data_IF_752362617115
#
_entry.id   IF_752362617115
#
_cell.length_a   1.000
_cell.length_b   1.000
_cell.length_c   1.000
_cell.angle_alpha   90.00
_cell.angle_beta   90.00
_cell.angle_gamma   90.00
#
_symmetry.space_group_name_H-M   'P 1'
#
loop_
_entity.id
_entity.type
_entity.pdbx_description
1 polymer ?
#
# COMPACT_ATOMS: atom_id res chain seq x y z
N UNK A 1 1.32 -9.47 95.70
CA UNK A 1 2.49 -8.96 95.14
C UNK A 1 3.04 -9.10 93.68
N UNK A 2 3.73 -8.34 93.23
CA UNK A 2 3.11 -7.74 91.78
C UNK A 2 3.47 -8.87 90.16
N UNK A 3 2.84 -8.54 89.38
CA UNK A 3 3.82 -8.04 87.70
C UNK A 3 3.81 -9.54 87.07
N UNK A 4 3.31 -8.61 85.89
CA UNK A 4 3.90 -9.59 84.43
C UNK A 4 3.34 -10.69 83.86
N UNK A 5 2.90 -11.13 82.95
CA UNK A 5 2.92 -10.77 81.78
C UNK A 5 1.78 -11.07 80.90
N UNK A 6 1.14 -9.84 80.26
CA UNK A 6 -0.16 -10.22 78.36
C UNK A 6 0.48 -11.49 77.70
N UNK A 7 -0.45 -12.35 77.10
CA UNK A 7 -0.91 -12.25 75.77
C UNK A 7 -1.93 -12.56 75.60
N UNK A 8 -3.30 -12.01 74.62
CA UNK A 8 -4.36 -12.04 74.63
C UNK A 8 -4.69 -12.59 73.45
N UNK A 9 -5.77 -13.20 73.13
CA UNK A 9 -6.44 -13.97 72.53
C UNK A 9 -7.24 -12.75 71.46
N UNK A 10 -6.66 -12.45 70.15
CA UNK A 10 -8.12 -11.71 69.03
C UNK A 10 -8.04 -12.56 67.93
N UNK A 11 -9.28 -13.09 67.94
CA UNK A 11 -10.43 -13.33 66.77
C UNK A 11 -9.46 -12.22 65.54
N UNK A 12 -9.74 -13.25 64.46
CA UNK A 12 -9.67 -12.98 63.19
C UNK A 12 -11.22 -13.05 62.24
N UNK A 13 -11.53 -11.91 62.45
CA UNK A 13 -12.88 -11.55 61.26
C UNK A 13 -12.10 -11.88 60.19
N UNK A 14 -12.93 -12.89 59.39
CA UNK A 14 -12.74 -12.79 57.91
C UNK A 14 -13.55 -12.29 56.97
N UNK A 15 -13.07 -10.93 56.55
CA UNK A 15 -14.38 -9.89 55.65
C UNK A 15 -13.86 -10.81 54.22
N UNK A 16 -15.34 -11.49 53.49
CA UNK A 16 -15.59 -11.35 52.37
C UNK A 16 -15.79 -10.73 51.77
N UNK A 17 -14.84 -10.15 51.02
CA UNK A 17 -15.61 -9.39 49.68
C UNK A 17 -16.00 -10.48 48.83
N UNK A 18 -17.13 -10.28 48.13
CA UNK A 18 -17.31 -10.71 46.74
C UNK A 18 -17.21 -9.41 46.07
N UNK A 19 -16.26 -9.51 44.92
CA UNK A 19 -15.84 -8.64 43.77
C UNK A 19 -16.68 -9.13 42.83
N UNK A 20 -17.90 -8.54 42.44
CA UNK A 20 -18.81 -8.60 41.46
C UNK A 20 -17.50 -8.38 40.28
N UNK A 21 -17.42 -9.20 39.34
CA UNK A 21 -16.54 -8.97 38.32
C UNK A 21 -17.52 -8.14 37.10
N UNK A 22 -17.52 -7.29 37.42
CA UNK A 22 -18.25 -5.88 35.79
C UNK A 22 -17.18 -6.93 35.09
N UNK A 23 -18.02 -7.97 34.63
CA UNK A 23 -17.26 -8.08 32.59
C UNK A 23 -17.96 -6.76 32.10
N UNK A 24 -17.07 -5.70 32.33
CA UNK A 24 -17.15 -4.55 31.02
C UNK A 24 -17.40 -5.28 29.84
N UNK A 25 -18.16 -5.26 28.98
CA UNK A 25 -18.50 -5.57 27.49
C UNK A 25 -17.11 -5.18 26.87
N UNK A 26 -16.28 -6.38 25.77
CA UNK A 26 -15.49 -5.72 25.43
C UNK A 26 -16.13 -4.66 24.14
N UNK A 27 -15.87 -3.39 24.68
CA UNK A 27 -15.89 -2.48 23.76
C UNK A 27 -15.01 -2.62 22.38
N UNK A 28 -15.23 -2.76 21.07
CA UNK A 28 -14.76 -3.52 20.40
C UNK A 28 -13.86 -2.60 19.69
N UNK A 29 -12.97 -2.16 20.18
CA UNK A 29 -11.61 -1.13 19.97
C UNK A 29 -10.99 -1.91 19.04
N UNK A 30 -10.80 -0.99 17.78
CA UNK A 30 -10.45 -1.14 16.22
C UNK A 30 -9.00 -1.94 16.90
N UNK A 31 -8.49 -2.96 16.13
CA UNK A 31 -7.39 -3.24 15.99
C UNK A 31 -6.48 -2.71 15.89
N UNK A 32 -6.23 -1.48 15.33
CA UNK A 32 -5.47 -0.55 15.17
C UNK A 32 -6.05 0.98 15.31
N UNK A 33 -5.49 1.88 16.34
CA UNK A 33 -5.76 3.22 16.33
C UNK A 33 -4.97 4.23 15.41
N UNK A 34 -5.70 4.55 14.23
CA UNK A 34 -5.22 5.21 13.08
C UNK A 34 -5.06 6.82 13.57
N UNK A 35 -5.14 7.48 14.68
CA UNK A 35 -5.59 8.64 14.95
C UNK A 35 -4.16 8.72 16.18
N UNK A 36 -4.09 7.67 16.94
CA UNK A 36 -3.30 7.26 18.02
C UNK A 36 -1.74 6.78 17.53
N UNK A 37 -1.38 5.93 16.40
CA UNK A 37 -0.39 4.89 16.52
C UNK A 37 0.20 5.18 14.48
N UNK A 38 0.89 5.23 14.45
CA UNK A 38 1.40 5.07 12.94
C UNK A 38 1.52 3.74 12.06
N UNK A 39 0.94 4.46 10.80
CA UNK A 39 1.45 3.34 10.25
C UNK A 39 2.79 2.98 9.53
N UNK A 40 3.38 1.85 9.78
CA UNK A 40 4.43 1.49 9.15
C UNK A 40 4.27 0.07 8.16
N UNK A 41 4.26 0.33 6.87
CA UNK A 41 4.30 -0.78 5.94
C UNK A 41 4.50 -0.83 4.89
N UNK A 42 4.33 -2.21 4.08
CA UNK A 42 4.81 -2.30 2.79
C UNK A 42 3.52 -2.93 2.34
N UNK A 43 3.40 -2.58 0.62
CA UNK A 43 2.56 -3.09 -0.36
C UNK A 43 3.34 -4.53 -0.54
N UNK A 44 2.08 -5.25 -1.22
CA UNK A 44 2.35 -6.74 -1.45
C UNK A 44 1.83 -6.45 -3.13
N UNK A 45 3.09 -5.41 -3.66
CA UNK A 45 2.65 -5.14 -5.22
C UNK A 45 3.27 -6.29 -6.62
N UNK A 46 2.65 -6.44 -7.71
CA UNK A 46 2.88 -7.38 -8.62
C UNK A 46 2.38 -8.60 -8.53
N UNK A 47 1.78 -8.50 -7.24
CA UNK A 47 1.17 -10.20 -6.71
C UNK A 47 -0.12 -10.73 -7.29
N UNK A 48 -1.28 -9.84 -6.68
CA UNK A 48 -2.74 -10.39 -7.70
C UNK A 48 -2.92 -9.55 -8.69
N UNK A 49 -1.86 -8.11 -8.48
CA UNK A 49 -2.18 -7.82 -10.22
C UNK A 49 -0.52 -7.52 -10.44
N UNK A 50 -0.23 -8.10 -11.33
CA UNK A 50 0.84 -8.21 -12.06
C UNK A 50 1.34 -6.87 -12.67
N UNK A 51 2.84 -6.65 -12.81
CA UNK A 51 3.34 -5.13 -13.54
C UNK A 51 4.78 -5.94 -13.99
N UNK A 52 5.06 -5.32 -15.23
CA UNK A 52 6.35 -5.60 -15.83
C UNK A 52 7.27 -5.17 -15.42
N UNK A 53 7.43 -4.64 -14.38
CA UNK A 53 9.06 -3.67 -14.01
C UNK A 53 8.86 -4.29 -12.27
N UNK A 54 7.82 -4.59 -12.05
CA UNK A 54 8.10 -5.76 -10.42
C UNK A 54 8.47 -7.01 -10.95
N UNK A 55 7.93 -7.92 -11.92
CA UNK A 55 8.22 -9.16 -12.27
C UNK A 55 8.21 -9.64 -13.94
N UNK A 56 9.46 -8.69 -14.38
CA UNK A 56 9.83 -8.84 -15.67
C UNK A 56 9.78 -10.40 -16.53
N UNK A 57 10.08 -11.04 -15.89
CA UNK A 57 10.12 -12.87 -16.10
C UNK A 57 8.80 -13.17 -16.58
N UNK A 58 7.55 -12.62 -15.89
CA UNK A 58 6.46 -13.40 -16.61
C UNK A 58 6.03 -12.63 -18.23
N UNK A 59 6.28 -11.27 -17.99
CA UNK A 59 6.21 -10.69 -19.31
C UNK A 59 7.25 -11.05 -20.71
N UNK A 60 8.42 -11.12 -20.14
CA UNK A 60 9.79 -11.55 -21.57
C UNK A 60 9.61 -13.02 -21.86
N UNK A 61 9.28 -13.53 -20.98
CA UNK A 61 8.57 -15.14 -21.48
C UNK A 61 7.24 -15.31 -22.17
N UNK A 62 5.89 -14.22 -22.19
CA UNK A 62 5.15 -14.10 -22.75
C UNK A 62 5.27 -13.30 -23.96
N UNK A 63 6.82 -12.55 -24.21
CA UNK A 63 6.52 -11.60 -25.68
C UNK A 63 6.32 -10.28 -25.65
N UNK A 64 6.73 -9.60 -26.58
CA UNK A 64 6.57 -7.95 -26.69
C UNK A 64 4.87 -7.52 -26.30
N UNK A 65 4.37 -8.28 -27.18
CA UNK A 65 2.59 -7.69 -26.53
C UNK A 65 1.77 -7.82 -25.64
N UNK A 66 2.67 -9.08 -24.35
CA UNK A 66 2.01 -8.62 -22.87
C UNK A 66 3.07 -7.24 -22.54
N UNK A 67 2.43 -6.17 -22.27
CA UNK A 67 2.60 -5.01 -21.92
C UNK A 67 2.00 -4.26 -20.22
N UNK A 68 0.36 -6.03 -20.48
CA UNK A 68 0.21 -5.62 -18.75
C UNK A 68 -1.02 -6.99 -18.49
N UNK A 69 -1.34 -7.02 -17.53
CA UNK A 69 -1.84 -8.21 -17.34
C UNK A 69 -3.07 -8.58 -17.86
N UNK A 70 -3.70 -7.32 -19.10
CA UNK A 70 -4.62 -8.23 -19.63
C UNK A 70 -4.58 -8.92 -21.03
N UNK A 71 -2.72 -7.69 -21.40
CA UNK A 71 -2.29 -8.44 -22.88
C UNK A 71 -1.32 -9.75 -22.50
N UNK A 72 -0.47 -9.45 -21.16
CA UNK A 72 -0.35 -10.99 -20.72
C UNK A 72 -1.07 -12.30 -21.42
N UNK A 73 -2.33 -12.00 -20.55
CA UNK A 73 -3.33 -13.32 -20.46
C UNK A 73 -3.88 -13.58 -22.20
N UNK A 74 -4.12 -12.61 -22.77
CA UNK A 74 -4.44 -12.42 -24.47
C UNK A 74 -3.49 -13.57 -25.01
N UNK A 75 -2.06 -13.11 -24.28
CA UNK A 75 -1.22 -13.74 -25.84
C UNK A 75 -1.06 -15.04 -25.40
N UNK A 76 -0.57 -15.31 -23.83
CA UNK A 76 -0.93 -16.84 -23.74
C UNK A 76 -1.92 -17.68 -23.70
N UNK A 77 -3.13 -16.87 -23.77
CA UNK A 77 -4.20 -17.78 -23.60
C UNK A 77 -4.78 -18.34 -22.37
N UNK A 78 -5.78 -18.84 -22.12
CA UNK A 78 -6.51 -18.73 -20.66
C UNK A 78 -5.62 -19.95 -20.11
N UNK A 79 -5.41 -21.06 -20.72
CA UNK A 79 -5.29 -22.34 -19.75
C UNK A 79 -3.70 -21.84 -19.57
N UNK A 80 -2.60 -21.30 -20.20
CA UNK A 80 -1.36 -21.27 -20.09
C UNK A 80 -1.36 -19.79 -19.26
N UNK A 81 -2.29 -19.33 -19.24
CA UNK A 81 -2.01 -17.49 -18.28
C UNK A 81 -2.95 -18.43 -16.88
N UNK A 82 -3.65 -18.93 -16.82
CA UNK A 82 -3.89 -19.80 -15.27
C UNK A 82 -2.54 -20.73 -14.87
N UNK A 83 -2.21 -21.32 -15.21
CA UNK A 83 -0.82 -22.14 -14.82
C UNK A 83 0.48 -21.31 -14.33
N UNK A 84 0.64 -20.44 -15.47
CA UNK A 84 1.76 -19.17 -15.18
C UNK A 84 1.25 -18.50 -13.96
N UNK A 85 -0.07 -17.87 -13.68
CA UNK A 85 -0.60 -16.73 -12.88
C UNK A 85 -0.83 -17.59 -11.57
N UNK A 86 -0.97 -19.41 -11.43
CA UNK A 86 -1.08 -19.78 -10.54
C UNK A 86 0.16 -19.92 -9.60
N UNK A 87 1.23 -20.25 -10.61
CA UNK A 87 2.59 -20.62 -10.13
C UNK A 87 2.96 -19.41 -9.34
N UNK A 88 3.17 -17.93 -9.96
CA UNK A 88 3.09 -17.32 -9.17
C UNK A 88 2.27 -16.67 -8.18
N UNK A 89 1.49 -17.28 -8.00
CA UNK A 89 0.66 -16.26 -6.77
C UNK A 89 1.11 -17.43 -6.36
N UNK A 90 1.36 -18.56 -6.09
CA UNK A 90 1.66 -19.83 -4.90
C UNK A 90 3.29 -19.50 -4.57
N UNK A 91 3.92 -18.82 -4.88
CA UNK A 91 5.65 -18.42 -4.80
C UNK A 91 5.87 -17.30 -4.56
N UNK A 92 5.21 -16.19 -5.25
CA UNK A 92 5.52 -14.80 -5.07
C UNK A 92 5.11 -14.24 -3.59
N UNK A 93 4.56 -14.38 -2.84
CA UNK A 93 4.31 -13.97 -1.61
C UNK A 93 4.14 -15.09 -0.63
N UNK A 94 4.31 -15.20 0.34
CA UNK A 94 4.43 -16.42 1.37
C UNK A 94 4.00 -16.10 2.67
N UNK A 95 3.99 -16.76 3.48
CA UNK A 95 3.83 -17.06 5.23
C UNK A 95 5.56 -15.95 5.65
N UNK A 96 6.35 -16.28 5.11
CA UNK A 96 7.59 -16.16 5.30
C UNK A 96 8.27 -14.68 4.88
N UNK A 97 7.44 -14.01 4.21
CA UNK A 97 7.68 -12.41 3.77
C UNK A 97 6.56 -11.76 4.64
N UNK A 98 5.72 -12.30 5.13
CA UNK A 98 4.50 -11.71 6.00
C UNK A 98 5.43 -11.65 7.87
N UNK A 99 6.10 -12.73 8.38
CA UNK A 99 6.74 -13.33 9.26
C UNK A 99 8.25 -11.86 9.16
N UNK A 100 8.91 -12.15 8.04
CA UNK A 100 9.80 -10.89 7.99
C UNK A 100 9.45 -9.96 8.05
N UNK A 101 8.28 -9.07 7.15
CA UNK A 101 7.72 -8.04 7.37
C UNK A 101 7.76 -7.37 8.77
N UNK A 102 6.70 -8.07 9.87
CA UNK A 102 6.82 -7.83 11.13
C UNK A 102 8.08 -7.74 12.02
N UNK A 103 9.10 -8.79 11.29
CA UNK A 103 9.99 -8.86 12.49
C UNK A 103 11.00 -7.38 11.71
N UNK A 104 10.88 -6.56 11.21
CA UNK A 104 11.59 -5.18 10.89
C UNK A 104 10.91 -4.50 11.43
N UNK A 105 9.65 -4.67 12.25
CA UNK A 105 9.09 -3.69 13.11
C UNK A 105 7.97 -3.05 12.39
N UNK A 106 7.63 -3.58 10.96
CA UNK A 106 6.50 -3.20 10.82
C UNK A 106 5.09 -3.64 11.02
N UNK A 107 3.73 -2.75 10.97
CA UNK A 107 2.22 -3.27 11.79
C UNK A 107 1.50 -3.67 10.35
N UNK A 108 1.57 -2.87 9.21
CA UNK A 108 0.62 -3.38 8.06
C UNK A 108 1.30 -3.76 6.62
N UNK A 109 0.79 -4.47 5.84
CA UNK A 109 0.41 -4.74 4.49
C UNK A 109 -0.60 -3.76 4.00
N UNK A 110 -0.04 -3.42 2.37
CA UNK A 110 -1.40 -3.01 2.04
C UNK A 110 -1.20 -3.97 0.27
N UNK A 111 -2.47 -4.42 0.01
CA UNK A 111 -2.53 -5.62 -0.51
C UNK A 111 -3.67 -5.48 -2.16
N UNK A 112 -2.96 -4.79 -3.09
CA UNK A 112 -3.78 -4.97 -4.52
C UNK A 112 -3.85 -5.46 -4.82
N UNK A 113 -5.47 -5.68 -5.65
CA UNK A 113 -6.63 -6.82 -6.01
C UNK A 113 -6.93 -6.25 -7.07
N UNK A 114 -6.81 -6.76 -8.24
CA UNK A 114 -7.45 -6.22 -9.18
C UNK A 114 -9.48 -6.42 -9.27
N UNK A 115 -10.38 -6.59 -10.02
CA UNK A 115 -11.66 -5.98 -10.45
C UNK A 115 -11.84 -7.28 -10.76
N UNK A 116 -10.80 -8.13 -11.12
CA UNK A 116 -11.52 -9.32 -12.17
C UNK A 116 -11.06 -10.43 -11.45
N UNK A 117 -10.43 -10.32 -10.26
CA UNK A 117 -10.91 -11.33 -9.08
C UNK A 117 -12.32 -12.02 -8.13
N UNK A 118 -12.73 -10.15 -8.50
CA UNK A 118 -14.16 -10.60 -8.07
C UNK A 118 -15.02 -9.94 -8.36
N UNK A 119 -15.07 -9.55 -9.41
CA UNK A 119 -16.18 -10.15 -10.51
C UNK A 119 -15.75 -10.06 -12.25
N UNK A 120 -15.40 -11.17 -12.38
CA UNK A 120 -15.47 -11.24 -13.62
C UNK A 120 -16.32 -10.37 -15.01
N UNK A 121 -16.16 -10.10 -16.03
CA UNK A 121 -17.21 -9.27 -16.71
C UNK A 121 -16.65 -9.91 -18.06
N UNK A 122 -17.58 -9.90 -19.34
CA UNK A 122 -17.86 -11.00 -20.23
C UNK A 122 -16.64 -9.97 -21.24
N UNK A 123 -15.78 -10.69 -22.04
CA UNK A 123 -14.90 -10.04 -22.75
C UNK A 123 -13.38 -9.97 -22.48
N UNK A 124 -13.01 -10.00 -20.75
CA UNK A 124 -12.00 -9.91 -20.22
C UNK A 124 -11.16 -10.87 -20.61
N UNK A 125 -9.98 -10.39 -20.90
CA UNK A 125 -8.75 -11.49 -21.08
C UNK A 125 -8.29 -12.13 -19.79
N UNK A 126 -8.82 -11.55 -18.48
CA UNK A 126 -8.02 -11.82 -17.50
C UNK A 126 -7.83 -13.60 -16.83
N UNK A 127 -7.33 -13.95 -15.86
CA UNK A 127 -8.04 -15.36 -15.16
C UNK A 127 -8.63 -14.96 -13.37
N UNK A 128 -8.97 -15.89 -12.76
CA UNK A 128 -9.20 -16.07 -11.97
C UNK A 128 -8.39 -17.10 -10.98
N UNK A 129 -8.47 -16.69 -9.55
CA UNK A 129 -7.98 -17.44 -8.57
C UNK A 129 -7.32 -17.32 -7.77
N UNK A 130 -6.88 -15.57 -7.74
CA UNK A 130 -5.97 -15.04 -6.82
C UNK A 130 -6.73 -15.01 -5.40
N UNK A 131 -7.95 -14.75 -5.05
CA UNK A 131 -8.80 -14.62 -3.65
C UNK A 131 -8.43 -16.03 -2.82
N UNK A 132 -8.07 -17.49 -3.38
CA UNK A 132 -7.60 -18.08 -2.25
C UNK A 132 -6.31 -18.18 -1.61
N UNK A 133 -5.37 -17.08 -2.55
CA UNK A 133 -3.90 -16.78 -1.82
C UNK A 133 -4.11 -15.34 -1.13
N UNK A 134 -5.44 -14.38 -1.71
CA UNK A 134 -6.10 -13.67 -0.33
C UNK A 134 -6.07 -13.94 0.80
N UNK A 135 -6.62 -15.08 0.99
CA UNK A 135 -7.59 -15.87 2.09
C UNK A 135 -5.92 -15.65 2.89
N UNK A 136 -5.55 -16.62 2.21
CA UNK A 136 -3.98 -17.41 3.14
C UNK A 136 -3.29 -16.49 3.47
N UNK A 137 -3.05 -15.19 2.55
CA UNK A 137 -2.26 -13.97 3.28
C UNK A 137 -2.81 -13.10 4.37
N UNK A 138 -4.27 -13.26 4.35
CA UNK A 138 -4.91 -12.91 5.69
C UNK A 138 -4.76 -13.73 7.11
N UNK A 139 -4.71 -14.70 6.76
CA UNK A 139 -3.97 -15.90 7.86
C UNK A 139 -2.98 -15.87 7.92
N UNK A 140 -1.83 -15.40 7.36
CA UNK A 140 -0.71 -15.17 7.44
C UNK A 140 -0.42 -13.80 7.96
N UNK A 141 -0.92 -12.72 7.82
CA UNK A 141 -0.94 -11.50 8.52
C UNK A 141 -1.53 -11.61 9.99
N UNK A 142 -2.84 -12.40 9.70
CA UNK A 142 -3.19 -12.37 11.37
C UNK A 142 -2.10 -13.17 12.60
N UNK A 143 -1.32 -14.15 11.88
CA UNK A 143 -0.31 -14.63 12.64
C UNK A 143 0.79 -13.93 13.12
N UNK A 144 1.29 -12.88 12.02
CA UNK A 144 2.54 -12.06 11.90
C UNK A 144 1.86 -11.03 12.97
N UNK A 145 0.46 -11.08 13.31
CA UNK A 145 -0.01 -9.54 14.25
C UNK A 145 -0.08 -8.58 13.11
N UNK A 146 0.08 -8.15 11.68
CA UNK A 146 0.05 -7.12 10.71
C UNK A 146 -1.77 -6.95 10.41
N UNK A 147 -1.69 -5.75 10.00
CA UNK A 147 -3.09 -5.40 9.69
C UNK A 147 -2.95 -5.43 8.33
N UNK A 148 -3.96 -5.12 7.63
CA UNK A 148 -3.93 -5.57 6.22
C UNK A 148 -5.13 -4.20 5.63
N UNK A 149 -4.83 -3.34 4.53
CA UNK A 149 -5.63 -2.40 3.65
C UNK A 149 -5.39 -3.24 2.43
N UNK A 150 -7.03 -3.90 2.63
CA UNK A 150 -7.22 -4.23 1.10
C UNK A 150 -7.64 -2.82 0.56
N UNK A 151 -6.70 -3.35 -1.20
CA UNK A 151 -7.42 -2.43 -2.01
C UNK A 151 -7.51 -2.83 -3.63
N UNK A 152 -8.64 -2.30 -3.83
CA UNK A 152 -8.73 -2.24 -5.53
C UNK A 152 -8.03 -1.63 -6.32
N UNK A 153 -7.56 -1.94 -7.03
CA UNK A 153 -6.17 -1.49 -7.31
C UNK A 153 -6.57 -1.37 -9.49
N UNK A 154 -6.99 -1.96 -9.53
CA UNK A 154 -7.93 -2.07 -10.62
C UNK A 154 -9.21 -2.03 -10.89
N UNK A 155 -10.06 -0.85 -12.21
CA UNK A 155 -11.51 -1.06 -12.43
C UNK A 155 -11.37 -1.20 -13.68
N UNK A 156 -12.77 -1.78 -14.12
CA UNK A 156 -13.41 -1.88 -15.38
C UNK A 156 -13.36 -0.63 -16.12
N UNK A 157 -12.44 -0.54 -17.40
CA UNK A 157 -11.90 0.51 -18.21
C UNK A 157 -11.05 1.38 -18.21
N UNK A 158 -10.30 1.15 -16.65
CA UNK A 158 -9.08 1.54 -16.69
C UNK A 158 -9.30 2.77 -15.81
N UNK A 159 -8.73 2.91 -14.31
CA UNK A 159 -9.34 5.04 -14.21
C UNK A 159 -7.67 5.34 -14.06
N UNK A 160 -6.89 5.34 -14.63
CA UNK A 160 -5.61 6.12 -14.95
C UNK A 160 -4.95 5.63 -16.36
N UNK A 161 -5.31 4.89 -16.39
CA UNK A 161 -4.41 4.23 -18.17
C UNK A 161 -3.38 3.18 -17.71
N UNK A 162 -2.48 3.40 -16.74
CA UNK A 162 -1.47 2.56 -16.29
C UNK A 162 -1.32 1.07 -16.47
N UNK A 163 -0.28 0.18 -16.73
CA UNK A 163 -0.42 -1.02 -16.69
C UNK A 163 -0.36 -2.05 -15.04
N UNK A 164 0.04 -0.87 -13.88
CA UNK A 164 -0.87 -1.04 -12.91
C UNK A 164 -2.21 -1.57 -12.78
N UNK A 165 -3.42 -0.50 -13.30
CA UNK A 165 -4.61 -0.69 -13.42
C UNK A 165 -4.66 -2.16 -14.13
N UNK A 166 -4.27 -2.90 -14.38
CA UNK A 166 -4.48 -4.47 -15.28
C UNK A 166 -4.40 -3.92 -16.96
N UNK A 167 -4.70 -3.10 -17.62
CA UNK A 167 -4.47 -2.20 -18.55
C UNK A 167 -4.62 -1.02 -18.85
N UNK A 168 -3.23 -1.61 -19.65
CA UNK A 168 -3.08 0.07 -19.97
C UNK A 168 -3.41 0.76 -21.27
N UNK A 169 -3.64 1.87 -21.51
CA UNK A 169 -4.03 2.62 -22.60
C UNK A 169 -5.20 3.95 -22.08
N UNK A 170 -5.94 4.02 -22.58
CA UNK A 170 -7.36 5.00 -22.55
C UNK A 170 -7.92 4.64 -21.41
N UNK A 171 -8.60 6.15 -20.45
CA UNK A 171 -9.08 6.33 -19.31
C UNK A 171 -10.39 5.57 -20.08
N UNK A 172 -11.08 4.71 -19.38
CA UNK A 172 -12.27 4.61 -19.95
C UNK A 172 -13.19 4.27 -18.80
N UNK A 173 -12.78 4.09 -17.26
CA UNK A 173 -13.88 4.03 -16.08
C UNK A 173 -14.47 5.15 -15.89
N UNK A 174 -16.13 5.41 -15.55
CA UNK A 174 -16.67 6.55 -15.76
C UNK A 174 -17.76 6.47 -16.89
N UNK A 175 -17.27 5.74 -17.98
CA UNK A 175 -18.05 5.17 -19.13
C UNK A 175 -18.60 4.18 -19.33
N UNK A 176 -20.26 4.33 -19.53
CA UNK A 176 -20.98 3.03 -19.36
C UNK A 176 -21.06 2.27 -17.95
N UNK A 177 -21.19 0.80 -17.55
CA UNK A 177 -21.53 0.70 -16.66
C UNK A 177 -20.03 0.22 -15.63
N UNK A 178 -18.99 1.13 -16.30
CA UNK A 178 -18.06 0.60 -15.37
C UNK A 178 -18.25 1.22 -13.96
N UNK A 179 -18.04 1.80 -13.42
CA UNK A 179 -18.71 2.61 -12.34
C UNK A 179 -19.37 1.49 -11.06
N UNK A 180 -20.28 0.78 -11.93
CA UNK A 180 -21.37 0.09 -11.19
C UNK A 180 -20.85 -0.98 -11.11
N UNK A 181 -20.28 -1.55 -12.39
CA UNK A 181 -19.18 -2.82 -11.95
C UNK A 181 -17.83 -2.77 -10.78
N UNK A 182 -17.18 -1.64 -10.90
CA UNK A 182 -16.39 -0.96 -9.39
C UNK A 182 -16.69 -1.43 -8.34
N UNK A 183 -19.03 -1.11 -8.20
CA UNK A 183 -19.00 -0.92 -6.93
C UNK A 183 -18.97 -2.68 -6.67
N UNK A 184 -19.74 -3.48 -7.73
CA UNK A 184 -20.09 -4.86 -7.43
C UNK A 184 -18.60 -5.29 -7.10
N UNK A 185 -17.61 -4.52 -7.36
CA UNK A 185 -16.64 -5.71 -6.90
C UNK A 185 -16.24 -5.44 -5.83
N UNK A 186 -15.76 -3.94 -5.23
CA UNK A 186 -15.69 -3.74 -4.14
C UNK A 186 -17.00 -4.01 -3.08
N UNK A 187 -18.26 -4.53 -3.30
CA UNK A 187 -19.18 -4.90 -2.04
C UNK A 187 -18.53 -6.28 -1.98
N UNK A 188 -18.56 -7.50 -3.53
CA UNK A 188 -17.77 -8.65 -3.08
C UNK A 188 -16.84 -8.78 -2.11
N UNK A 189 -15.75 -7.60 -2.17
CA UNK A 189 -14.24 -7.58 -1.36
C UNK A 189 -14.74 -7.46 -0.08
N UNK A 190 -15.64 -6.28 0.14
CA UNK A 190 -15.82 -5.88 1.76
C UNK A 190 -16.78 -7.17 1.93
N UNK A 191 -17.52 -7.94 1.14
CA UNK A 191 -18.39 -8.85 2.09
C UNK A 191 -17.60 -9.91 2.41
N UNK A 192 -16.54 -10.51 1.79
CA UNK A 192 -16.16 -11.61 1.56
C UNK A 192 -15.13 -11.44 3.39
N UNK A 193 -14.46 -9.85 3.31
CA UNK A 193 -13.64 -9.98 4.52
C UNK A 193 -14.92 -9.42 5.82
N UNK A 194 -16.02 -9.41 5.69
CA UNK A 194 -17.23 -8.77 7.06
C UNK A 194 -16.64 -9.06 8.22
N UNK A 195 -16.31 -10.46 8.40
CA UNK A 195 -15.93 -11.36 9.51
C UNK A 195 -14.04 -11.28 9.77
N UNK A 196 -13.37 -10.26 9.09
CA UNK A 196 -12.13 -10.71 9.31
C UNK A 196 -11.17 -9.19 9.71
N UNK A 197 -12.29 -8.13 10.62
CA UNK A 197 -12.01 -6.68 11.36
C UNK A 197 -11.08 -6.72 12.07
N UNK A 198 -10.50 -7.92 12.59
CA UNK A 198 -9.31 -7.94 13.41
C UNK A 198 -8.14 -7.63 12.87
N UNK A 199 -8.28 -7.98 11.21
CA UNK A 199 -6.83 -8.00 10.52
C UNK A 199 -6.87 -6.82 9.22
N UNK A 200 -8.20 -7.10 8.81
CA UNK A 200 -8.77 -6.33 7.72
C UNK A 200 -9.55 -4.89 8.53
N UNK A 201 -8.71 -4.31 8.39
CA UNK A 201 -8.41 -2.55 9.31
C UNK A 201 -9.02 -1.57 8.39
N UNK A 202 -8.90 -1.92 6.73
CA UNK A 202 -9.00 -0.61 6.18
C UNK A 202 -9.09 -1.49 4.85
N UNK A 203 -9.75 -0.50 3.92
CA UNK A 203 -10.38 -1.00 2.65
C UNK A 203 -10.54 0.07 1.43
N UNK A 204 -9.26 0.64 0.25
CA UNK A 204 -9.10 1.44 0.03
C UNK A 204 -10.18 1.37 -1.17
N UNK A 205 -11.00 2.16 -1.85
CA UNK A 205 -12.24 2.22 -2.63
C UNK A 205 -11.79 1.60 -3.84
N UNK A 206 -10.90 2.57 -4.74
CA UNK A 206 -9.93 2.48 -5.88
C UNK A 206 -8.57 3.16 -5.95
N UNK A 207 -7.98 2.72 -6.28
CA UNK A 207 -6.37 3.09 -6.60
C UNK A 207 -6.06 4.17 -7.88
N UNK A 208 -5.18 5.26 -7.21
CA UNK A 208 -5.08 6.10 -8.29
C UNK A 208 -5.82 6.42 -9.51
N UNK A 209 -7.66 6.49 -8.94
CA UNK A 209 -7.82 7.27 -10.29
C UNK A 209 -7.71 8.83 -10.90
N UNK A 210 -7.21 8.75 -11.69
CA UNK A 210 -6.55 9.84 -12.54
C UNK A 210 -7.59 11.08 -12.76
N UNK A 211 -7.75 12.16 -11.90
CA UNK A 211 -8.31 13.64 -12.11
C UNK A 211 -7.93 14.15 -12.86
N UNK A 212 -6.51 14.42 -13.40
CA UNK A 212 -5.91 14.98 -14.23
C UNK A 212 -5.91 14.33 -15.41
N UNK A 213 -6.09 12.86 -15.45
CA UNK A 213 -6.17 12.32 -16.42
C UNK A 213 -7.37 12.18 -17.60
N UNK A 214 -8.23 12.76 -16.71
CA UNK A 214 -9.92 12.92 -17.21
C UNK A 214 -11.38 12.20 -16.61
N UNK A 215 -10.56 11.15 -15.17
CA UNK A 215 -11.83 11.19 -14.23
C UNK A 215 -12.25 12.36 -13.88
N UNK A 216 -13.63 12.21 -13.71
CA UNK A 216 -14.47 13.82 -13.23
C UNK A 216 -14.21 13.30 -11.59
N UNK A 217 -14.21 14.35 -10.77
CA UNK A 217 -13.73 14.97 -9.63
C UNK A 217 -15.16 14.59 -8.94
N UNK A 218 -16.44 15.01 -9.80
CA UNK A 218 -17.97 14.90 -8.99
C UNK A 218 -18.04 13.48 -8.54
N UNK A 219 -17.45 13.13 -9.81
CA UNK A 219 -18.01 11.05 -10.11
C UNK A 219 -17.07 10.30 -8.79
N UNK A 220 -15.83 11.01 -8.85
CA UNK A 220 -15.25 10.29 -8.12
C UNK A 220 -15.56 10.56 -6.89
N UNK A 221 -16.10 11.97 -6.29
CA UNK A 221 -16.64 11.84 -4.57
C UNK A 221 -18.09 11.44 -4.99
N UNK A 222 -19.38 11.00 -5.64
CA UNK A 222 -20.37 10.11 -5.87
C UNK A 222 -19.60 9.07 -5.25
N UNK A 223 -18.42 8.02 -6.31
CA UNK A 223 -18.27 7.17 -6.14
C UNK A 223 -17.81 6.78 -4.86
N UNK A 224 -17.03 7.44 -3.99
CA UNK A 224 -16.54 7.38 -2.67
C UNK A 224 -17.73 7.52 -1.39
N UNK A 225 -18.56 8.29 -1.79
CA UNK A 225 -19.89 8.12 -0.80
C UNK A 225 -20.65 6.76 -1.25
N UNK A 226 -21.05 6.05 -1.78
CA UNK A 226 -21.39 5.02 -2.61
C UNK A 226 -20.14 3.96 -1.91
N UNK A 227 -18.95 4.00 -1.69
CA UNK A 227 -18.17 3.25 -1.28
C UNK A 227 -17.94 2.85 -0.02
N UNK A 228 -18.10 3.75 0.73
CA UNK A 228 -18.40 3.94 2.02
C UNK A 228 -19.76 3.05 2.49
N UNK A 229 -21.18 3.62 1.67
CA UNK A 229 -21.95 3.03 2.00
C UNK A 229 -21.98 1.05 2.04
N UNK A 230 -21.14 0.55 0.93
CA UNK A 230 -20.98 -0.21 1.00
C UNK A 230 -19.99 -1.24 1.76
N UNK A 231 -19.04 -0.43 2.08
CA UNK A 231 -18.36 -1.01 3.35
C UNK A 231 -18.37 -1.10 4.53
N UNK A 232 -19.64 0.09 5.19
CA UNK A 232 -19.98 -0.01 6.07
C UNK A 232 -21.71 -0.57 6.43
N UNK A 233 -22.29 -1.28 5.66
CA UNK A 233 -22.63 -2.71 5.35
C UNK A 233 -22.10 -3.64 5.74
N UNK A 234 -20.99 -4.45 5.23
CA UNK A 234 -20.30 -5.43 5.34
C UNK A 234 -19.88 -5.18 6.99
N UNK A 235 -18.92 -4.32 7.51
CA UNK A 235 -18.45 -4.13 8.79
C UNK A 235 -18.62 -2.41 8.92
N UNK A 236 -18.81 -1.89 9.95
CA UNK A 236 -19.21 -0.59 10.68
C UNK A 236 -18.00 -0.08 11.49
N UNK A 237 -16.97 -1.20 10.97
CA UNK A 237 -15.58 -0.61 11.70
C UNK A 237 -14.16 -0.63 10.67
N UNK A 238 -14.20 -0.89 9.37
CA UNK A 238 -13.64 -1.40 8.50
C UNK A 238 -13.05 0.41 7.98
N UNK A 239 -12.10 0.94 8.08
CA UNK A 239 -11.72 1.52 7.41
C UNK A 239 -11.92 2.03 5.75
N UNK A 240 -12.79 3.42 5.25
CA UNK A 240 -12.68 2.99 4.07
C UNK A 240 -11.34 4.63 3.88
N UNK A 241 -10.62 4.31 2.68
CA UNK A 241 -9.63 4.45 2.57
C UNK A 241 -9.65 5.33 1.19
N UNK A 242 -9.54 6.55 0.64
CA UNK A 242 -9.73 7.45 -0.79
C UNK A 242 -8.36 7.96 -1.47
N UNK A 243 -7.67 7.15 -2.27
CA UNK A 243 -6.94 8.02 -3.12
C UNK A 243 -7.05 9.30 -3.40
N UNK A 244 -6.02 10.28 -3.56
CA UNK A 244 -6.19 11.46 -3.71
C UNK A 244 -6.39 12.32 -4.88
N UNK A 245 -6.75 11.08 -5.74
CA UNK A 245 -6.72 11.58 -7.63
C UNK A 245 -5.73 12.36 -8.22
N UNK A 246 -4.58 12.37 -7.62
CA UNK A 246 -3.65 13.37 -7.90
C UNK A 246 -3.45 14.70 -7.55
N UNK A 247 -4.91 15.04 -6.77
CA UNK A 247 -5.16 16.10 -6.17
C UNK A 247 -4.54 16.48 -4.84
N UNK A 248 -3.58 17.64 -4.29
CA UNK A 248 -3.18 17.97 -3.20
C UNK A 248 -4.30 17.51 -2.16
N UNK A 249 -3.90 16.59 -1.16
CA UNK A 249 -4.95 15.92 -0.13
C UNK A 249 -5.61 16.91 0.78
N UNK A 250 -5.32 18.33 1.13
CA UNK A 250 -6.13 19.72 1.34
C UNK A 250 -7.64 20.48 0.58
N UNK A 251 -7.39 18.89 -0.80
CA UNK A 251 -8.03 19.48 -1.49
C UNK A 251 -9.45 18.76 -1.52
N UNK A 252 -9.23 17.70 -0.38
CA UNK A 252 -10.82 17.22 0.23
C UNK A 252 -10.91 17.42 1.99
N UNK A 253 -10.69 18.01 2.24
CA UNK A 253 -10.52 19.19 3.49
C UNK A 253 -12.50 19.15 3.26
N UNK A 254 -13.06 18.85 4.34
CA UNK A 254 -14.62 18.98 4.53
C UNK A 254 -15.18 18.13 3.71
N UNK A 255 -15.20 17.37 2.70
CA UNK A 255 -15.21 15.96 2.33
C UNK A 255 -15.39 14.94 3.31
N UNK A 256 -16.75 14.19 3.02
CA UNK A 256 -16.66 13.26 4.07
C UNK A 256 -16.50 13.00 5.23
N UNK A 257 -16.67 14.28 6.14
CA UNK A 257 -16.81 14.53 7.09
C UNK A 257 -17.90 14.06 8.08
N UNK A 258 -17.23 13.75 9.62
CA UNK A 258 -18.23 13.77 11.03
C UNK A 258 -19.15 14.21 11.00
N UNK A 259 -19.43 15.80 10.73
CA UNK A 259 -20.63 16.57 10.06
C UNK A 259 -21.33 16.31 9.36
N UNK A 260 -20.77 15.36 8.43
CA UNK A 260 -21.85 14.95 7.30
C UNK A 260 -22.44 13.29 7.58
N UNK A 261 -22.34 13.19 8.76
CA UNK A 261 -22.50 11.60 9.35
C UNK A 261 -21.80 10.30 8.52
N UNK A 262 -20.38 10.87 7.93
CA UNK A 262 -19.47 9.93 7.32
C UNK A 262 -18.54 9.69 8.09
N UNK A 263 -18.14 8.34 9.16
CA UNK A 263 -16.28 8.22 10.04
C UNK A 263 -15.77 7.25 9.11
N UNK A 264 -14.93 7.05 10.06
CA UNK A 264 -13.74 6.09 9.36
C UNK A 264 -13.32 5.87 8.41
N UNK A 265 -12.73 7.54 7.65
CA UNK A 265 -12.18 7.31 6.29
C UNK A 265 -10.70 8.18 6.41
N UNK A 266 -9.97 7.48 5.53
CA UNK A 266 -8.13 7.83 5.23
C UNK A 266 -7.91 8.28 4.26
N UNK A 267 -7.19 9.11 3.86
CA UNK A 267 -6.80 9.86 3.22
C UNK A 267 -5.49 8.81 2.64
N UNK A 268 -5.25 8.13 0.98
CA UNK A 268 -3.89 8.08 0.87
C UNK A 268 -3.72 8.83 -0.36
N UNK A 269 -2.22 9.40 -0.18
CA UNK A 269 -1.80 9.68 -1.45
C UNK A 269 -0.39 9.28 -1.33
N UNK A 270 0.26 9.29 -2.44
CA UNK A 270 1.32 8.77 -3.08
C UNK A 270 2.28 9.39 -3.60
N UNK A 271 3.55 9.66 -2.83
CA UNK A 271 4.53 10.44 -3.01
C UNK A 271 5.83 9.58 -4.13
N UNK A 272 6.18 10.11 -5.11
CA UNK A 272 7.27 9.97 -5.87
C UNK A 272 8.19 10.81 -6.39
N UNK A 273 9.41 11.03 -6.45
CA UNK A 273 10.26 11.84 -7.09
C UNK A 273 10.83 11.27 -8.29
N UNK A 274 10.36 10.62 -9.27
CA UNK A 274 10.66 9.94 -10.52
C UNK A 274 10.40 9.81 -11.44
N UNK A 275 8.71 10.27 -11.84
CA UNK A 275 8.20 10.61 -12.76
C UNK A 275 7.79 11.29 -13.11
N UNK A 276 8.95 12.98 -13.07
CA UNK A 276 9.16 13.99 -13.97
C UNK A 276 10.41 14.52 -13.75
N UNK A 277 11.15 15.04 -15.41
CA UNK A 277 12.21 15.25 -15.34
C UNK A 277 13.00 16.23 -14.95
N UNK A 278 12.13 17.39 -14.03
CA UNK A 278 12.84 18.13 -13.03
C UNK A 278 13.33 18.01 -11.73
N UNK A 279 12.26 16.87 -10.91
CA UNK A 279 12.64 16.19 -10.17
C UNK A 279 13.88 15.13 -10.09
N UNK A 280 14.36 14.41 -10.81
CA UNK A 280 15.39 13.51 -11.46
C UNK A 280 16.21 13.87 -11.40
N UNK A 281 16.63 15.32 -11.96
CA UNK A 281 17.82 16.19 -11.60
C UNK A 281 17.86 16.86 -10.23
N UNK A 282 17.53 16.83 -9.29
CA UNK A 282 17.89 16.55 -8.18
C UNK A 282 18.93 16.35 -7.47
N UNK A 283 19.70 16.60 -6.70
CA UNK A 283 20.41 15.96 -5.46
C UNK A 283 19.53 15.72 -4.48
N UNK A 284 20.15 14.66 -3.22
CA UNK A 284 19.74 13.98 -2.70
C UNK A 284 19.02 14.74 -1.59
N UNK A 285 19.91 16.38 -1.44
CA UNK A 285 19.51 16.81 0.12
C UNK A 285 18.28 17.62 -0.31
N UNK A 286 18.35 17.87 -1.96
CA UNK A 286 16.94 18.73 -2.48
C UNK A 286 15.68 17.51 -2.34
N UNK A 287 16.04 16.27 -2.62
CA UNK A 287 14.98 15.17 -2.75
C UNK A 287 14.59 15.19 -1.58
N UNK A 288 15.12 15.23 -0.30
CA UNK A 288 15.04 15.47 1.16
C UNK A 288 14.35 16.59 1.54
N UNK A 289 14.84 17.63 1.01
CA UNK A 289 13.89 18.86 1.28
C UNK A 289 12.53 18.85 0.98
N UNK A 290 12.53 18.53 -0.17
CA UNK A 290 10.93 18.20 -1.23
C UNK A 290 10.23 17.60 -0.18
N UNK A 291 10.44 16.54 0.07
CA UNK A 291 9.31 15.64 0.73
C UNK A 291 9.24 16.05 2.14
N UNK A 292 10.21 17.14 2.77
CA UNK A 292 9.98 17.64 4.18
C UNK A 292 8.99 18.76 4.09
N UNK A 293 8.89 19.39 3.17
CA UNK A 293 7.90 20.11 2.28
C UNK A 293 6.30 19.56 2.15
N UNK A 294 6.46 18.30 1.52
CA UNK A 294 5.34 17.88 0.68
C UNK A 294 4.25 17.29 2.35
N UNK A 295 5.09 16.92 3.04
CA UNK A 295 4.82 16.47 4.49
C UNK A 295 4.31 17.78 5.44
N UNK A 296 4.79 19.09 5.00
CA UNK A 296 4.18 19.77 6.24
C UNK A 296 3.23 20.83 5.16
N UNK A 297 2.58 20.38 3.80
CA UNK A 297 1.83 21.04 2.81
C UNK A 297 0.35 20.43 2.85
N UNK A 298 0.87 18.67 2.89
CA UNK A 298 -0.41 18.01 2.15
C UNK A 298 -0.27 16.65 3.47
N UNK A 299 0.40 16.59 4.54
CA UNK A 299 -0.09 15.65 5.21
C UNK A 299 -0.46 16.55 6.23
N UNK A 300 -0.06 17.07 6.81
CA UNK A 300 -0.33 18.19 8.02
C UNK A 300 -1.45 18.77 7.91
N UNK A 301 -1.51 19.46 6.82
CA UNK A 301 -3.32 20.22 6.69
C UNK A 301 -4.34 19.22 6.03
N UNK A 302 -4.23 18.01 6.27
CA UNK A 302 -5.17 17.56 6.08
C UNK A 302 -6.10 17.00 7.22
N UNK A 303 -7.66 17.26 7.35
CA UNK A 303 -8.48 16.81 7.97
C UNK A 303 -8.98 15.33 8.41
N UNK A 304 -8.00 14.87 7.37
CA UNK A 304 -8.44 13.10 7.57
C UNK A 304 -7.13 12.71 7.85
N UNK A 305 -7.03 11.06 8.56
CA UNK A 305 -5.99 10.88 8.80
C UNK A 305 -5.36 10.73 7.10
N UNK A 306 -3.79 10.92 7.03
CA UNK A 306 -3.47 10.85 5.69
C UNK A 306 -2.16 9.84 6.01
N UNK A 307 -2.27 9.12 5.39
CA UNK A 307 -1.00 8.04 5.23
C UNK A 307 -0.63 8.30 3.79
N UNK A 308 0.87 7.66 3.56
CA UNK A 308 1.67 8.02 2.03
C UNK A 308 1.55 6.41 1.97
N UNK A 309 0.37 5.67 1.30
CA UNK A 309 0.02 4.59 1.03
C UNK A 309 0.76 3.88 -0.08
N UNK A 310 1.70 4.87 -1.14
CA UNK A 310 3.15 4.22 -1.57
C UNK A 310 4.01 5.37 -1.87
N UNK A 311 5.32 4.96 -1.95
CA UNK A 311 6.50 5.85 -1.67
C UNK A 311 7.40 4.76 -2.28
N UNK A 312 8.68 5.00 -2.30
CA UNK A 312 10.29 4.27 -3.03
C UNK A 312 11.37 5.19 -2.39
N UNK A 313 12.85 4.61 -2.00
CA UNK A 313 13.31 5.38 -1.96
C UNK A 313 14.39 5.33 -3.55
N UNK A 314 13.45 4.92 -4.74
CA UNK A 314 14.15 5.38 -5.78
C UNK A 314 14.12 7.24 -6.19
N UNK A 315 15.84 7.15 -6.95
CA UNK A 315 15.64 9.00 -6.96
C UNK A 315 15.73 8.87 -8.83
N UNK A 316 15.53 7.57 -9.46
CA UNK A 316 15.47 7.45 -10.72
C UNK A 316 14.41 6.42 -11.49
N UNK A 317 14.11 6.58 -12.69
CA UNK A 317 13.16 6.09 -13.32
C UNK A 317 13.96 4.38 -14.21
N UNK A 318 15.15 4.23 -13.64
CA UNK A 318 16.06 3.49 -14.40
C UNK A 318 15.16 1.91 -14.06
N UNK A 319 14.47 1.56 -13.17
CA UNK A 319 13.66 -0.08 -12.95
C UNK A 319 13.51 -0.48 -14.56
N UNK A 320 13.44 -1.89 -14.89
CA UNK A 320 13.14 -2.03 -16.06
C UNK A 320 11.66 -2.07 -16.48
N UNK A 321 11.12 -1.27 -17.34
CA UNK A 321 9.60 -1.29 -17.89
C UNK A 321 8.85 -0.38 -16.82
N UNK A 322 10.02 0.28 -15.73
CA UNK A 322 8.88 0.79 -14.74
C UNK A 322 7.64 2.18 -15.62
N UNK A 323 8.10 2.84 -16.78
CA UNK A 323 7.22 3.55 -17.23
C UNK A 323 6.50 2.72 -18.36
N UNK A 324 6.33 1.25 -17.70
CA UNK A 324 5.69 0.59 -19.35
C UNK A 324 6.90 -0.08 -20.00
N UNK A 325 6.23 -1.37 -20.26
CA UNK A 325 7.02 -2.38 -21.12
C UNK A 325 7.37 -1.57 -22.55
N UNK A 326 8.21 -1.68 -23.00
CA UNK A 326 8.82 -0.93 -24.14
C UNK A 326 8.74 0.45 -24.31
N UNK A 327 8.94 1.08 -23.08
CA UNK A 327 9.27 2.88 -22.77
C UNK A 327 10.21 2.83 -21.73
N UNK A 328 11.46 3.51 -22.36
CA UNK A 328 12.66 3.98 -21.63
C UNK A 328 12.98 4.86 -20.57
N UNK A 329 13.52 4.99 -19.84
CA UNK A 329 13.39 5.93 -18.86
C UNK A 329 14.16 7.42 -18.88
N UNK A 330 13.42 8.49 -18.24
CA UNK A 330 13.82 9.69 -18.58
C UNK A 330 15.56 9.79 -17.61
N UNK A 331 15.47 9.03 -17.03
CA UNK A 331 16.80 9.42 -16.60
C UNK A 331 18.40 9.35 -17.22
N UNK A 332 17.95 8.26 -18.18
CA UNK A 332 19.10 7.60 -19.05
C UNK A 332 19.05 8.84 -20.40
N UNK A 333 18.16 9.39 -21.10
CA UNK A 333 17.45 9.94 -21.72
C UNK A 333 16.98 9.09 -22.79
N UNK A 334 16.08 7.30 -22.75
CA UNK A 334 16.27 6.67 -23.27
C UNK A 334 14.56 6.81 -23.82
N UNK A 335 14.14 7.36 -22.26
CA UNK A 335 12.26 7.89 -22.52
C UNK A 335 12.21 9.21 -23.94
N UNK A 336 11.23 9.03 -24.59
CA UNK A 336 10.49 10.15 -25.35
C UNK A 336 10.86 11.49 -24.86
N UNK A 337 11.69 12.54 -25.97
CA UNK A 337 11.71 13.87 -25.00
C UNK A 337 12.09 13.85 -23.90
N UNK A 338 12.73 13.34 -22.89
CA UNK A 338 13.67 13.67 -21.81
C UNK A 338 15.34 13.98 -22.29
N UNK A 339 16.08 14.32 -21.64
CA UNK A 339 17.42 14.73 -21.31
C UNK A 339 18.07 13.54 -19.91
N UNK A 340 19.50 13.40 -21.38
CA UNK A 340 20.14 12.45 -20.05
C UNK A 340 20.69 12.90 -18.81
N UNK A 341 20.26 12.83 -17.60
CA UNK A 341 21.27 12.69 -16.30
C UNK A 341 21.73 12.12 -15.84
N UNK A 342 21.91 10.65 -15.78
CA UNK A 342 22.77 10.12 -15.72
C UNK A 342 22.67 8.64 -16.15
N UNK A 343 23.42 7.45 -15.83
CA UNK A 343 23.42 5.93 -16.34
C UNK A 343 22.34 4.96 -15.55
N UNK A 344 21.51 4.39 -15.92
CA UNK A 344 20.76 3.33 -15.51
C UNK A 344 21.84 2.28 -14.99
N UNK A 345 22.74 1.98 -15.53
CA UNK A 345 23.70 0.24 -15.57
C UNK A 345 23.58 0.47 -14.01
N UNK A 346 23.33 -0.63 -13.71
CA UNK A 346 23.25 -1.65 -12.21
C UNK A 346 21.79 -1.29 -11.58
N UNK A 347 21.15 -0.21 -12.04
CA UNK A 347 19.98 0.46 -11.41
C UNK A 347 18.59 -0.02 -12.35
N UNK A 348 18.75 -0.28 -13.71
CA UNK A 348 17.75 -1.12 -14.66
C UNK A 348 16.93 -2.64 -14.20
N UNK A 349 18.83 -3.36 -14.08
CA UNK A 349 18.22 -4.62 -13.26
C UNK A 349 19.43 -4.94 -12.79
N UNK A 350 18.93 -5.38 -11.40
CA UNK A 350 20.39 -5.55 -10.75
C UNK A 350 19.86 -5.86 -8.76
N UNK A 351 20.36 -6.03 -8.07
CA UNK A 351 20.51 -6.50 -6.98
C UNK A 351 20.45 -5.04 -5.63
N UNK A 352 20.49 -4.86 -4.83
CA UNK A 352 20.73 -3.63 -4.46
C UNK A 352 22.35 -4.19 -3.57
N UNK A 353 22.88 -5.04 -3.33
CA UNK A 353 24.40 -5.21 -3.60
C UNK A 353 25.37 -4.86 -4.71
N UNK A 354 24.29 -4.48 -6.06
CA UNK A 354 25.59 -4.45 -6.76
C UNK A 354 25.19 -2.55 -7.43
N UNK A 355 24.00 -1.75 -6.51
CA UNK A 355 24.08 -0.27 -6.23
C UNK A 355 25.89 0.21 -5.70
N UNK A 356 26.03 1.33 -6.53
CA UNK A 356 27.58 1.90 -5.65
C UNK A 356 27.25 2.07 -4.02
N UNK A 357 28.15 2.61 -3.48
CA UNK A 357 28.44 2.56 -1.84
C UNK A 357 27.70 3.98 -2.07
N UNK A 358 27.67 5.31 -2.57
CA UNK A 358 27.06 6.55 -2.69
C UNK A 358 25.68 6.56 -3.39
N UNK A 359 25.22 5.08 -4.11
CA UNK A 359 23.70 5.22 -4.41
C UNK A 359 22.85 4.57 -3.17
N UNK A 360 23.17 3.59 -2.41
CA UNK A 360 23.37 3.19 -1.23
C UNK A 360 23.03 4.11 -0.38
N UNK A 361 24.00 5.05 0.16
CA UNK A 361 24.20 5.87 1.18
C UNK A 361 23.00 7.13 0.70
N UNK A 362 22.63 6.98 -0.41
CA UNK A 362 21.68 8.43 -0.76
C UNK A 362 20.83 7.92 -0.57
N UNK A 363 20.32 7.21 -1.04
CA UNK A 363 18.95 6.20 -0.73
C UNK A 363 18.54 6.13 0.46
N UNK A 364 19.53 5.54 1.47
CA UNK A 364 19.84 5.33 2.78
C UNK A 364 19.58 7.14 3.55
N UNK A 365 19.93 7.77 3.05
CA UNK A 365 19.47 9.52 3.22
C UNK A 365 17.74 9.69 3.10
N UNK A 366 17.65 9.54 1.88
CA UNK A 366 16.42 9.96 1.14
C UNK A 366 14.99 9.08 1.91
N UNK A 367 15.41 7.66 2.01
CA UNK A 367 14.36 6.84 2.78
C UNK A 367 14.04 7.08 4.27
N UNK A 368 15.58 7.58 5.24
CA UNK A 368 15.02 8.37 6.29
C UNK A 368 14.33 9.56 6.44
N UNK A 369 14.64 10.78 5.35
CA UNK A 369 14.02 11.68 5.38
C UNK A 369 12.87 11.86 4.91
N UNK A 370 12.07 10.68 4.42
CA UNK A 370 10.85 10.24 3.53
C UNK A 370 9.97 9.62 4.92
N UNK A 371 10.43 8.70 5.92
CA UNK A 371 10.10 8.35 6.87
C UNK A 371 9.91 9.14 7.65
N UNK A 372 10.94 10.04 8.56
CA UNK A 372 10.64 11.57 9.14
C UNK A 372 9.36 12.48 8.80
N UNK A 373 9.47 12.59 7.38
CA UNK A 373 8.11 13.32 7.05
C UNK A 373 7.15 12.74 6.81
N UNK A 374 6.73 11.23 6.62
CA UNK A 374 5.49 10.86 6.21
C UNK A 374 5.03 10.15 8.15
N UNK A 375 5.71 10.41 9.13
CA UNK A 375 5.64 10.03 10.14
C UNK A 375 4.99 11.24 10.92
N UNK A 376 4.87 12.56 10.29
CA UNK A 376 4.08 13.63 10.91
C UNK A 376 2.82 13.91 10.17
N UNK A 377 2.45 12.61 8.56
CA UNK A 377 1.19 12.66 9.12
C UNK A 377 0.78 11.17 9.89
N UNK A 378 0.15 10.27 9.24
CA UNK A 378 -0.10 8.89 9.79
C UNK A 378 0.56 7.90 9.60
N UNK A 379 1.35 7.82 8.79
CA UNK A 379 2.58 6.94 8.57
C UNK A 379 2.47 6.82 6.78
N UNK A 380 2.81 5.18 6.62
CA UNK A 380 3.63 4.96 5.48
C UNK A 380 3.46 3.63 5.40
N UNK A 381 3.17 3.51 3.57
CA UNK A 381 3.33 1.78 3.42
C UNK A 381 4.60 1.44 2.02
N UNK A 382 5.83 1.57 2.31
CA UNK A 382 6.23 1.66 1.04
C UNK A 382 6.12 0.59 -0.11
N UNK A 383 6.89 1.21 -1.19
CA UNK A 383 6.32 0.13 -2.53
C UNK A 383 7.50 0.20 -3.03
N UNK A 384 8.26 -1.13 -3.57
CA UNK A 384 7.36 -2.43 -2.68
C UNK A 384 8.08 -3.72 -2.15
N UNK A 385 7.16 -4.24 -1.62
CA UNK A 385 7.86 -5.39 -0.23
C UNK A 385 9.33 -5.84 -1.40
N UNK A 386 9.20 -6.89 -2.43
CA UNK A 386 10.14 -7.14 -3.28
C UNK A 386 9.93 -7.39 -4.67
N UNK A 387 10.93 -7.66 -5.46
CA UNK A 387 10.82 -7.06 -7.19
C UNK A 387 11.83 -8.09 -7.60
N UNK A 388 11.56 -8.51 -9.14
CA UNK A 388 12.77 -8.91 -10.03
C UNK A 388 13.69 -8.23 -10.51
N UNK A 389 14.62 -7.21 -9.62
CA UNK A 389 15.73 -7.02 -9.89
C UNK A 389 15.44 -5.59 -10.35
N UNK A 390 14.80 -4.49 -9.32
CA UNK A 390 14.34 -3.30 -9.44
C UNK A 390 15.11 -2.90 -7.72
N UNK A 391 16.39 -2.51 -7.88
CA UNK A 391 17.09 -2.33 -6.36
C UNK A 391 16.32 -1.13 -5.83
N UNK A 392 15.97 0.04 -6.33
CA UNK A 392 15.65 1.18 -5.88
C UNK A 392 14.24 0.80 -5.21
N UNK A 393 13.78 -0.01 -5.70
CA UNK A 393 11.87 -0.30 -5.64
C UNK A 393 11.69 -1.79 -4.52
N UNK A 394 13.32 -2.80 -3.95
CA UNK A 394 12.92 -3.80 -3.28
C UNK A 394 13.10 -3.74 -1.93
N UNK A 395 12.23 -3.34 -0.98
CA UNK A 395 12.64 -3.10 0.40
C UNK A 395 12.86 -4.77 1.23
N UNK A 396 13.04 -5.69 0.71
CA UNK A 396 13.46 -6.73 1.46
C UNK A 396 14.67 -7.08 1.10
N UNK A 397 15.43 -6.61 -0.17
CA UNK A 397 16.98 -6.60 -0.34
C UNK A 397 17.54 -5.05 0.37
N UNK A 398 17.06 -4.25 0.36
CA UNK A 398 16.98 -2.94 1.06
C UNK A 398 17.45 -3.14 2.17
N UNK A 399 16.81 -3.91 3.19
CA UNK A 399 16.71 -4.60 4.23
C UNK A 399 18.35 -4.90 4.95
N UNK A 400 18.30 -6.06 3.88
CA UNK A 400 19.58 -6.95 4.08
C UNK A 400 20.50 -6.38 3.98
N UNK A 401 20.91 -5.13 3.00
CA UNK A 401 21.80 -4.76 2.42
C UNK A 401 21.89 -3.28 3.36
N UNK A 402 21.43 -2.67 4.59
CA UNK A 402 20.88 -1.45 5.13
C UNK A 402 20.95 -0.32 5.02
N UNK A 403 20.09 -0.94 3.72
CA UNK A 403 19.82 0.31 2.87
C UNK A 403 18.50 1.13 3.37
N UNK A 404 17.23 -0.43 3.47
CA UNK A 404 16.37 0.33 4.94
C UNK A 404 16.83 0.18 6.35
N UNK A 405 16.23 1.21 7.14
CA UNK A 405 16.01 1.08 8.38
C UNK A 405 15.62 -0.61 8.95
N UNK A 406 16.31 -0.72 9.71
CA UNK A 406 15.95 -2.15 10.55
C UNK A 406 16.70 -2.39 11.77
N UNK A 407 15.53 -1.79 12.73
CA UNK A 407 14.27 -1.81 12.96
C UNK A 407 13.83 -0.39 12.09
N UNK A 408 12.44 -0.47 10.79
CA UNK A 408 12.14 0.21 10.78
C UNK A 408 12.64 2.05 11.04
N UNK A 409 12.60 2.03 12.47
CA UNK A 409 12.48 3.03 13.10
C UNK A 409 13.78 3.67 13.46
N UNK A 410 14.90 2.88 13.23
CA UNK A 410 16.53 3.29 13.25
C UNK A 410 16.96 4.37 12.24
N UNK A 411 17.96 5.08 12.59
CA UNK A 411 18.08 6.34 11.81
C UNK A 411 20.10 5.97 11.89
N UNK A 412 20.55 6.31 10.89
CA UNK A 412 22.05 6.79 10.60
C UNK A 412 22.12 8.40 10.23
N UNK A 413 20.73 8.89 9.37
CA UNK A 413 20.80 10.26 9.55
C UNK A 413 19.39 11.01 9.78
N UNK A 414 19.30 11.25 11.36
CA UNK A 414 18.61 11.73 12.35
C UNK A 414 18.38 13.15 11.77
N UNK A 415 17.01 13.86 12.36
CA UNK A 415 16.53 15.29 11.99
C UNK A 415 16.96 15.77 10.98
N UNK A 416 16.64 14.93 9.79
CA UNK A 416 16.31 15.65 8.26
C UNK A 416 15.38 15.96 8.08
N UNK A 417 13.95 16.08 8.93
CA UNK A 417 13.05 16.80 8.68
C UNK A 417 12.66 17.13 10.11
#
# INVERSE_FOLDING_TARGET
MPTMSKFSRKSLIGLSLLAALVQAAPTVGLNFDYRGDKVRGVNLGGWLVTEPWITPSLFDEAGDAAVDEWSLCETLGADECRSVLSQHWSSFITADDLTQIASAGMNHVRIPVGYWALKHLDGDQYIDGQLEYLDQAIGWARAAGLKVVLDLHGAPGSQNGFDNSGKRGAIQWQQGDTVDHTKDALEALAARYEGDGDVVTAIEALNEPSVPGGVSEDGLKQFYYDSWGLIRKANENTTLVLHDGFMPTESWNGFMSESAGVWYVMMDTHHYEVFDSGLLTMDTQSHVSNVCSFAQDHLVTSDKWAVVGEWTGAMTDCAKYLNGKGIGARYDGTFSDSQYVGSCDGKSTGSVEDLSEEDRSNTRRFIEGQLDAYEKGNGWLYWTWKTEGAPEWDMQQQIAAGVFPNPVTSREFPGQC
#
